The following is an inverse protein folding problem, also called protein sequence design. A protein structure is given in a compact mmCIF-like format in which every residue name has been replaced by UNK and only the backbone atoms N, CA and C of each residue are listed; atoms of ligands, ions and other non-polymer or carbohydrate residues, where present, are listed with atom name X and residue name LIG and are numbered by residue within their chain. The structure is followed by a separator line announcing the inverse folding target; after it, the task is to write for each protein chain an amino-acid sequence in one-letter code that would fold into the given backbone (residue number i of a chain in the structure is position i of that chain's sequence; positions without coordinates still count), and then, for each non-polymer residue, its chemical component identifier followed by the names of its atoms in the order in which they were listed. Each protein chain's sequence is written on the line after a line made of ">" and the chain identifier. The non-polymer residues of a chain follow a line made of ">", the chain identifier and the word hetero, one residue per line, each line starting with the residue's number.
data_IF_728938697252
#
_entry.id   IF_728938697252
#
_cell.length_a   1.000
_cell.length_b   1.000
_cell.length_c   1.000
_cell.angle_alpha   90.00
_cell.angle_beta   90.00
_cell.angle_gamma   90.00
#
_symmetry.space_group_name_H-M   'P 1'
#
loop_
_entity.id
_entity.type
_entity.pdbx_description
1 polymer ?
#
# COMPACT_ATOMS: atom_id res chain seq x y z
N UNK A 1 14.49 4.51 -12.55
CA UNK A 1 13.92 4.51 -14.19
C UNK A 1 12.57 4.31 -14.31
N UNK A 2 11.87 3.65 -14.22
CA UNK A 2 10.31 3.19 -13.62
C UNK A 2 9.55 4.95 -14.30
N UNK A 3 10.19 5.62 -13.19
CA UNK A 3 9.59 6.69 -12.99
C UNK A 3 10.02 7.94 -13.84
N UNK A 4 11.12 7.62 -14.61
CA UNK A 4 11.84 8.78 -15.28
C UNK A 4 10.71 9.76 -16.00
N UNK A 5 9.99 9.29 -16.94
CA UNK A 5 8.86 10.17 -17.60
C UNK A 5 7.70 10.73 -16.96
N UNK A 6 7.86 10.75 -15.51
CA UNK A 6 6.55 11.17 -14.86
C UNK A 6 7.08 12.16 -13.90
N UNK A 7 6.41 13.12 -14.39
CA UNK A 7 6.96 14.35 -13.79
C UNK A 7 6.55 14.57 -12.60
N UNK A 8 5.31 13.57 -12.27
CA UNK A 8 4.99 14.06 -10.44
C UNK A 8 5.83 13.23 -9.36
N UNK A 9 6.56 12.57 -9.98
CA UNK A 9 7.74 11.94 -9.06
C UNK A 9 9.40 12.20 -9.02
N UNK A 10 10.12 12.35 -8.33
CA UNK A 10 11.59 12.42 -8.09
C UNK A 10 12.20 11.63 -7.45
N UNK A 11 13.20 10.68 -7.96
CA UNK A 11 14.01 10.33 -6.83
C UNK A 11 15.51 11.15 -7.34
N UNK A 12 16.39 11.00 -6.38
CA UNK A 12 17.82 11.73 -5.88
C UNK A 12 18.57 11.37 -6.80
N UNK A 13 19.17 11.43 -7.54
CA UNK A 13 20.27 11.13 -8.87
C UNK A 13 21.29 10.77 -7.91
N UNK A 14 21.90 9.71 -8.24
CA UNK A 14 23.18 9.47 -6.99
C UNK A 14 24.28 9.67 -8.07
N UNK A 15 25.42 9.75 -7.18
CA UNK A 15 26.87 10.26 -7.74
C UNK A 15 27.40 8.90 -7.49
N UNK A 16 27.45 8.06 -8.49
CA UNK A 16 28.52 6.91 -8.06
C UNK A 16 30.29 7.05 -7.86
N UNK A 17 30.45 7.77 -9.00
CA UNK A 17 31.67 8.72 -8.68
C UNK A 17 32.36 8.94 -7.45
N UNK A 18 31.15 9.83 -6.30
CA UNK A 18 31.44 10.12 -5.33
C UNK A 18 30.66 9.72 -4.08
N UNK A 19 30.28 7.75 -4.23
CA UNK A 19 29.97 6.87 -3.62
C UNK A 19 30.99 6.29 -3.01
N UNK A 20 31.08 5.71 -1.77
CA UNK A 20 32.30 4.31 -1.41
C UNK A 20 31.06 3.51 -0.74
N UNK A 21 31.89 2.57 -0.17
CA UNK A 21 30.92 1.44 0.76
C UNK A 21 30.27 1.70 1.65
N UNK A 22 30.71 3.13 2.64
CA UNK A 22 30.09 3.71 3.78
C UNK A 22 29.42 5.17 3.29
N UNK A 23 29.58 5.55 2.54
CA UNK A 23 29.27 6.89 1.39
C UNK A 23 28.28 6.75 0.63
N UNK A 24 27.28 7.18 0.55
CA UNK A 24 26.22 7.54 -0.72
C UNK A 24 25.92 8.95 -0.98
N UNK A 25 26.37 10.08 -1.71
CA UNK A 25 26.29 10.71 -2.41
C UNK A 25 24.88 10.80 -3.33
N UNK A 26 24.28 11.78 -3.36
CA UNK A 26 23.09 12.02 -4.14
C UNK A 26 22.64 12.72 -4.58
N UNK A 27 21.96 13.81 -5.56
CA UNK A 27 21.21 14.65 -5.44
C UNK A 27 20.33 15.59 -4.11
N UNK A 28 21.01 16.25 -3.77
CA UNK A 28 19.92 17.51 -2.65
C UNK A 28 18.46 17.92 -2.89
N UNK A 29 17.50 17.34 -2.60
CA UNK A 29 16.36 17.97 -3.17
C UNK A 29 16.09 18.94 -2.41
N UNK A 30 15.49 20.08 -2.92
CA UNK A 30 14.50 21.28 -2.27
C UNK A 30 13.20 21.19 -2.08
N UNK A 31 12.68 20.90 -0.78
CA UNK A 31 11.13 20.70 -0.50
C UNK A 31 11.36 20.78 1.05
N UNK A 32 9.85 20.33 1.11
CA UNK A 32 9.70 19.93 2.90
C UNK A 32 9.40 18.37 3.11
N UNK A 33 9.97 17.46 4.22
CA UNK A 33 9.45 16.76 4.62
C UNK A 33 8.30 16.74 4.94
N UNK A 34 7.72 15.53 4.51
CA UNK A 34 5.82 15.27 4.63
C UNK A 34 5.70 14.99 6.31
N UNK A 35 6.76 14.23 7.17
CA UNK A 35 6.96 14.26 8.26
C UNK A 35 7.27 15.81 9.03
N UNK A 36 7.34 16.82 8.43
CA UNK A 36 7.43 18.49 8.96
C UNK A 36 5.94 19.15 8.39
N UNK A 37 4.87 18.94 7.53
CA UNK A 37 4.50 19.74 7.23
C UNK A 37 3.20 19.69 7.96
N UNK A 38 2.41 20.79 8.21
CA UNK A 38 1.38 21.05 9.53
C UNK A 38 0.18 21.48 8.52
N UNK A 39 -0.59 20.49 8.72
CA UNK A 39 -1.90 20.99 7.70
C UNK A 39 -2.92 21.90 9.02
N UNK A 40 -3.48 22.54 8.17
CA UNK A 40 -4.51 23.82 8.65
C UNK A 40 -6.16 22.82 8.87
N UNK A 41 -6.69 23.10 9.68
CA UNK A 41 -8.25 22.51 9.64
C UNK A 41 -8.84 22.92 8.01
N UNK A 42 -9.22 22.49 7.83
CA UNK A 42 -10.40 22.48 6.25
C UNK A 42 -9.47 21.87 5.29
N UNK A 43 -10.28 21.59 3.69
CA UNK A 43 -10.02 21.23 2.63
C UNK A 43 -8.65 22.32 2.40
N UNK A 44 -7.92 21.03 1.71
CA UNK A 44 -6.55 21.41 0.86
C UNK A 44 -6.23 20.87 -0.07
N UNK A 45 -6.64 21.02 -1.10
CA UNK A 45 -6.69 20.53 -2.12
C UNK A 45 -5.26 20.13 -3.28
N UNK A 46 -4.11 20.50 -2.58
CA UNK A 46 -2.85 20.74 -3.04
C UNK A 46 -2.45 19.79 -2.31
N UNK A 47 -2.62 19.44 -1.27
CA UNK A 47 -2.22 18.42 -0.21
C UNK A 47 -2.82 17.11 -1.05
N UNK A 48 -4.12 17.12 -0.96
CA UNK A 48 -4.95 15.94 -1.57
C UNK A 48 -4.32 15.42 -2.77
N UNK A 49 -4.24 16.38 -3.94
CA UNK A 49 -3.38 16.18 -5.38
C UNK A 49 -2.39 15.60 -4.51
N UNK A 50 -1.34 15.62 -3.99
CA UNK A 50 0.50 15.57 -3.34
C UNK A 50 -0.11 13.80 -2.63
N UNK A 51 -1.06 13.84 -2.05
CA UNK A 51 -1.32 12.68 -1.59
C UNK A 51 -1.51 11.32 -2.54
N UNK A 52 -2.69 11.50 -3.27
CA UNK A 52 -2.60 11.04 -4.38
C UNK A 52 -1.65 10.41 -5.12
N UNK A 53 -0.73 11.74 -5.68
CA UNK A 53 0.40 11.14 -6.33
C UNK A 53 1.01 10.46 -6.07
N UNK A 54 1.86 10.44 -4.73
CA UNK A 54 2.22 9.29 -3.17
C UNK A 54 1.53 8.11 -3.34
N UNK A 55 0.82 8.19 -3.43
CA UNK A 55 -0.54 6.65 -3.31
C UNK A 55 -0.26 5.88 -4.51
N UNK A 56 -0.80 6.76 -5.90
CA UNK A 56 -0.28 6.03 -7.45
C UNK A 56 0.70 5.79 -7.43
N UNK A 57 1.80 6.57 -7.02
CA UNK A 57 2.80 5.92 -7.40
C UNK A 57 3.51 4.65 -6.66
N UNK A 58 3.06 4.68 -5.15
CA UNK A 58 3.39 3.13 -4.35
C UNK A 58 2.83 1.86 -5.39
N UNK A 59 0.97 2.27 -5.20
CA UNK A 59 0.31 1.04 -6.30
C UNK A 59 1.02 1.16 -7.80
N UNK A 60 1.71 2.10 -8.68
CA UNK A 60 2.69 1.35 -9.48
C UNK A 60 3.40 1.10 -9.34
N UNK A 61 4.45 0.54 -8.39
CA UNK A 61 5.60 0.22 -7.84
C UNK A 61 4.81 -1.15 -7.41
N UNK A 62 3.68 -1.56 -6.64
CA UNK A 62 3.34 -2.80 -6.50
C UNK A 62 2.76 -3.64 -7.57
N UNK A 63 1.38 -2.76 -8.71
CA UNK A 63 0.97 -3.66 -9.69
C UNK A 63 1.52 -3.62 -10.88
N UNK A 64 2.43 -2.50 -11.30
CA UNK A 64 3.28 -2.54 -13.04
C UNK A 64 4.32 -2.87 -13.01
N UNK A 65 4.92 -3.04 -11.75
CA UNK A 65 6.83 -2.70 -11.64
C UNK A 65 7.05 -4.08 -11.16
N UNK A 66 6.28 -4.62 -10.08
CA UNK A 66 6.32 -5.41 -9.05
C UNK A 66 7.74 -5.57 -8.39
N UNK A 67 7.79 -4.51 -7.93
CA UNK A 67 9.39 -4.18 -6.97
C UNK A 67 9.17 -2.30 -6.74
N UNK A 68 8.81 -2.50 -5.18
CA UNK A 68 7.86 -1.69 -4.04
C UNK A 68 8.81 -1.24 -3.59
N UNK A 69 9.10 -0.34 -3.05
CA UNK A 69 9.60 0.87 -1.95
C UNK A 69 8.99 0.30 -0.67
N UNK A 70 9.28 -0.32 0.11
CA UNK A 70 8.34 -0.57 1.59
C UNK A 70 8.05 0.19 2.75
N UNK A 71 8.67 1.00 2.89
CA UNK A 71 8.55 2.05 4.14
C UNK A 71 8.21 3.38 3.19
N UNK A 72 6.47 3.52 2.85
CA UNK A 72 6.40 4.50 3.31
C UNK A 72 5.87 5.70 4.12
N UNK A 73 6.83 5.60 5.19
CA UNK A 73 7.15 6.62 6.21
C UNK A 73 7.49 8.02 6.02
N UNK A 74 6.53 9.12 6.66
CA UNK A 74 6.46 10.53 5.68
C UNK A 74 7.96 11.10 6.17
N UNK A 75 8.92 10.08 6.84
CA UNK A 75 10.29 11.04 6.51
C UNK A 75 11.11 10.46 5.83
N UNK A 76 10.23 9.77 5.19
CA UNK A 76 11.22 9.13 3.25
C UNK A 76 10.51 10.22 1.90
N UNK A 77 9.09 11.35 2.43
CA UNK A 77 8.93 11.74 1.49
C UNK A 77 8.95 13.14 1.54
N UNK A 78 9.11 14.16 0.26
CA UNK A 78 9.52 14.94 0.29
C UNK A 78 8.05 16.17 -0.53
N UNK A 79 7.72 16.43 0.06
CA UNK A 79 6.92 17.81 -0.95
C UNK A 79 8.27 18.59 -1.36
N UNK A 80 8.46 18.73 -3.02
CA UNK A 80 8.60 19.45 -3.75
C UNK A 80 8.38 20.60 -4.57
N UNK A 81 8.92 21.45 -5.03
CA UNK A 81 7.87 22.85 -5.71
C UNK A 81 7.00 21.84 -6.80
N UNK A 82 5.82 22.47 -7.32
CA UNK A 82 4.63 22.46 -8.09
C UNK A 82 4.09 20.90 -7.73
N UNK A 83 4.13 20.42 -6.52
CA UNK A 83 3.19 19.56 -5.80
C UNK A 83 3.80 17.82 -6.13
N UNK A 84 5.45 17.69 -6.75
CA UNK A 84 6.31 16.48 -6.93
C UNK A 84 6.48 15.91 -5.68
N UNK A 85 6.45 14.49 -5.74
CA UNK A 85 7.05 13.50 -4.82
C UNK A 85 8.31 13.11 -4.43
N UNK A 86 9.06 13.98 -3.59
CA UNK A 86 10.49 13.63 -3.92
C UNK A 86 10.66 12.45 -2.58
N UNK A 87 11.23 11.19 -3.38
CA UNK A 87 11.47 9.97 -2.10
C UNK A 87 12.85 10.10 -1.79
N UNK A 88 13.34 9.93 -0.61
CA UNK A 88 14.57 10.25 0.13
C UNK A 88 15.71 9.31 -0.22
N UNK A 89 14.33 7.87 0.44
CA UNK A 89 15.51 7.13 1.06
C UNK A 89 14.84 5.54 0.21
N UNK A 90 16.04 4.89 -0.47
CA UNK A 90 15.31 3.88 -1.29
C UNK A 90 15.37 2.20 -0.35
N UNK A 91 15.73 2.28 0.91
CA UNK A 91 16.82 1.27 1.69
C UNK A 91 16.48 0.06 1.91
N UNK A 92 14.41 0.34 2.22
CA UNK A 92 13.98 -1.41 2.03
C UNK A 92 12.85 -1.15 0.67
N UNK A 93 13.14 -2.30 -0.05
CA UNK A 93 12.62 -2.27 -1.46
C UNK A 93 12.31 -4.28 -1.36
N UNK A 94 11.57 -3.85 -2.06
CA UNK A 94 10.67 -5.47 -2.32
C UNK A 94 10.20 -5.82 -3.51
N UNK A 95 10.05 -7.01 -3.79
CA UNK A 95 10.10 -7.78 -5.35
C UNK A 95 9.11 -8.46 -5.00
N UNK A 96 7.79 -8.58 -5.78
CA UNK A 96 6.57 -9.41 -5.46
C UNK A 96 6.78 -10.57 -6.94
N UNK A 97 6.82 -12.10 -6.89
CA UNK A 97 7.01 -12.61 -8.14
C UNK A 97 5.71 -12.22 -8.35
N UNK A 98 5.31 -13.06 -9.98
CA UNK A 98 3.79 -13.08 -10.53
C UNK A 98 3.36 -13.54 -9.67
N UNK A 99 3.47 -14.93 -9.28
CA UNK A 99 2.23 -15.84 -8.31
C UNK A 99 1.51 -14.92 -7.30
N UNK A 100 2.28 -14.21 -6.34
CA UNK A 100 1.83 -13.55 -5.50
C UNK A 100 1.23 -12.33 -5.64
N UNK A 101 1.36 -11.37 -6.52
CA UNK A 101 0.62 -10.37 -7.42
C UNK A 101 -0.32 -10.87 -7.55
N UNK A 102 -0.29 -11.82 -8.25
CA UNK A 102 -1.99 -12.37 -9.32
C UNK A 102 -3.11 -12.81 -7.81
N UNK A 103 -2.43 -13.46 -6.64
CA UNK A 103 -2.73 -13.63 -5.46
C UNK A 103 -3.68 -12.27 -4.71
N UNK A 104 -2.83 -11.41 -4.76
CA UNK A 104 -2.98 -9.87 -3.58
C UNK A 104 -4.23 -9.42 -5.08
N UNK A 105 -3.95 -9.26 -6.14
CA UNK A 105 -4.92 -8.80 -7.32
C UNK A 105 -6.07 -9.64 -7.01
N UNK A 106 -6.21 -10.83 -7.05
CA UNK A 106 -7.43 -11.75 -6.68
C UNK A 106 -8.19 -11.26 -5.29
N UNK A 107 -7.53 -11.16 -4.17
CA UNK A 107 -7.45 -10.91 -2.57
C UNK A 107 -8.61 -9.35 -3.05
N UNK A 108 -7.56 -8.61 -3.75
CA UNK A 108 -8.39 -7.29 -3.87
C UNK A 108 -9.82 -7.11 -4.50
N UNK A 109 -9.83 -7.60 -5.51
CA UNK A 109 -11.10 -8.36 -6.54
C UNK A 109 -12.18 -8.55 -5.47
N UNK A 110 -11.46 -9.79 -4.47
CA UNK A 110 -12.89 -10.19 -4.26
C UNK A 110 -13.22 -9.31 -2.76
N UNK A 111 -12.59 -8.64 -2.29
CA UNK A 111 -12.63 -7.56 -1.18
C UNK A 111 -13.45 -6.53 -2.14
N UNK A 112 -13.26 -5.99 -3.25
CA UNK A 112 -14.34 -4.77 -4.06
C UNK A 112 -15.16 -5.60 -4.06
N UNK A 113 -15.69 -6.84 -4.49
CA UNK A 113 -16.73 -7.28 -4.52
C UNK A 113 -17.62 -7.70 -3.59
N UNK A 114 -17.05 -7.54 -2.48
CA UNK A 114 -17.55 -8.01 -1.02
C UNK A 114 -18.37 -9.57 -0.86
N UNK A 115 -18.06 -10.28 -1.63
CA UNK A 115 -17.84 -11.85 -1.60
C UNK A 115 -17.53 -12.23 -0.61
N UNK A 116 -18.25 -12.68 1.07
CA UNK A 116 -16.95 -13.21 1.71
C UNK A 116 -16.89 -15.05 1.17
N UNK A 117 -18.10 -15.42 -0.18
CA UNK A 117 -16.96 -16.34 -0.30
C UNK A 117 -15.86 -16.48 -1.14
N UNK A 118 -15.31 -15.70 -2.11
CA UNK A 118 -14.50 -15.68 -2.93
C UNK A 118 -13.45 -14.75 -2.32
N UNK A 119 -13.63 -13.97 -1.12
CA UNK A 119 -12.56 -13.71 0.10
C UNK A 119 -11.78 -14.96 0.77
N UNK A 120 -13.03 -16.01 0.81
CA UNK A 120 -12.29 -16.73 1.60
C UNK A 120 -11.54 -17.80 0.82
N UNK A 121 -11.79 -18.09 -0.19
CA UNK A 121 -11.10 -18.74 -1.55
C UNK A 121 -9.50 -17.83 -1.65
N UNK A 122 -9.60 -16.89 -1.81
CA UNK A 122 -8.26 -16.10 -1.93
C UNK A 122 -7.53 -16.14 -0.85
N UNK A 123 -8.28 -16.31 0.06
CA UNK A 123 -7.26 -15.73 1.72
C UNK A 123 -6.61 -17.52 1.96
N UNK A 124 -7.12 -18.51 1.58
CA UNK A 124 -6.97 -19.95 1.69
C UNK A 124 -6.04 -20.03 0.83
N UNK A 125 -6.04 -19.55 -0.91
CA UNK A 125 -5.00 -19.73 -1.43
C UNK A 125 -3.44 -19.27 -1.60
N UNK A 126 -3.71 -17.89 -0.63
CA UNK A 126 -2.95 -17.04 0.13
C UNK A 126 -1.74 -17.72 1.21
N UNK A 127 -2.52 -18.36 2.01
CA UNK A 127 -2.24 -18.79 2.80
C UNK A 127 -1.57 -20.07 3.24
N UNK A 128 -0.10 -20.63 3.60
CA UNK A 128 -0.15 -21.80 3.98
C UNK A 128 -0.95 -22.28 5.41
N UNK A 129 -1.52 -23.38 4.98
CA UNK A 129 -2.95 -23.97 5.47
C UNK A 129 -2.04 -25.28 6.48
N UNK A 130 -2.20 -25.26 7.65
CA UNK A 130 -2.44 -26.19 8.21
C UNK A 130 -3.51 -27.39 7.93
N UNK A 131 -3.27 -29.10 8.01
CA UNK A 131 -4.24 -29.91 7.69
C UNK A 131 -5.31 -29.71 8.95
N UNK A 132 -4.88 -29.36 10.01
CA UNK A 132 -6.19 -28.88 11.32
C UNK A 132 -6.97 -27.91 11.00
N UNK A 133 -6.48 -26.95 10.30
CA UNK A 133 -7.13 -25.75 9.85
C UNK A 133 -8.82 -25.96 9.22
N UNK A 134 -9.91 -25.51 10.08
CA UNK A 134 -11.21 -25.63 9.33
C UNK A 134 -11.79 -24.63 8.63
N UNK A 135 -11.73 -25.12 7.52
CA UNK A 135 -12.20 -24.00 6.30
C UNK A 135 -13.72 -23.21 6.55
N UNK A 136 -14.63 -24.30 7.10
CA UNK A 136 -16.22 -23.62 7.83
C UNK A 136 -15.93 -22.32 8.77
N UNK A 137 -14.72 -22.66 9.95
CA UNK A 137 -14.50 -21.70 10.42
C UNK A 137 -13.84 -20.49 9.90
N UNK A 138 -13.11 -19.89 9.08
CA UNK A 138 -12.42 -18.91 8.19
C UNK A 138 -13.57 -18.35 7.53
N UNK A 139 -14.34 -19.43 6.67
CA UNK A 139 -15.76 -18.85 5.84
C UNK A 139 -16.29 -18.32 6.95
N UNK A 140 -16.73 -18.42 7.96
CA UNK A 140 -17.82 -17.70 8.78
C UNK A 140 -17.28 -16.44 9.51
N UNK A 141 -15.58 -16.85 10.00
CA UNK A 141 -15.05 -15.21 10.24
C UNK A 141 -14.74 -14.28 9.14
N UNK A 142 -14.28 -14.70 8.08
CA UNK A 142 -14.39 -13.75 6.47
C UNK A 142 -15.47 -13.49 6.24
N UNK A 143 -16.95 -13.89 6.74
CA UNK A 143 -18.60 -13.53 6.31
C UNK A 143 -18.46 -12.48 7.18
N UNK A 144 -18.31 -12.27 8.83
CA UNK A 144 -18.33 -11.54 9.55
C UNK A 144 -17.90 -9.87 9.23
N UNK A 145 -16.59 -10.21 8.92
CA UNK A 145 -15.59 -9.53 8.49
C UNK A 145 -16.30 -8.63 7.46
N UNK A 146 -16.09 -9.64 6.26
CA UNK A 146 -16.96 -8.57 4.74
C UNK A 146 -18.34 -7.91 5.14
N UNK A 147 -19.01 -8.60 6.33
CA UNK A 147 -20.34 -7.98 6.30
C UNK A 147 -19.90 -6.18 7.24
N UNK A 148 -19.31 -6.44 8.09
CA UNK A 148 -18.58 -5.12 9.17
C UNK A 148 -18.23 -3.93 8.08
N UNK A 149 -17.83 -4.61 6.87
CA UNK A 149 -17.17 -3.09 5.73
C UNK A 149 -18.49 -2.87 4.32
N UNK A 150 -19.25 -3.74 4.87
CA UNK A 150 -20.34 -3.85 3.48
C UNK A 150 -21.29 -2.29 3.84
N UNK A 151 -21.51 -2.08 4.83
CA UNK A 151 -22.16 -0.48 4.99
C UNK A 151 -21.52 0.66 4.48
N UNK A 152 -20.50 0.14 4.79
CA UNK A 152 -19.13 1.40 4.01
C UNK A 152 -19.26 1.79 2.80
N UNK A 153 -19.01 3.07 2.21
CA UNK A 153 -18.84 3.56 0.67
C UNK A 153 -17.19 3.08 0.76
N UNK A 154 -16.90 2.67 -0.37
CA UNK A 154 -15.89 2.33 -0.52
C UNK A 154 -14.56 3.24 -0.40
N UNK A 155 -14.19 4.50 -0.86
CA UNK A 155 -13.55 5.70 -0.39
C UNK A 155 -13.78 5.87 1.17
N UNK A 156 -14.51 5.63 2.22
CA UNK A 156 -14.15 5.39 3.36
C UNK A 156 -13.93 4.34 4.06
N UNK A 157 -13.42 3.27 3.52
CA UNK A 157 -12.79 2.46 4.27
C UNK A 157 -11.61 2.21 4.61
N UNK A 158 -11.38 2.14 6.02
CA UNK A 158 -9.85 2.32 6.27
C UNK A 158 -9.12 1.01 6.30
N UNK A 159 -7.78 0.96 5.09
CA UNK A 159 -7.00 -0.25 4.33
C UNK A 159 -6.57 -0.73 5.84
N UNK A 160 -5.79 0.26 6.85
CA UNK A 160 -5.21 -0.05 7.73
C UNK A 160 -6.15 -1.21 8.84
N UNK A 161 -7.27 -0.74 9.12
CA UNK A 161 -8.14 -1.42 10.06
C UNK A 161 -8.41 -2.68 9.26
N UNK A 162 -9.01 -2.96 8.07
CA UNK A 162 -9.34 -3.67 7.17
C UNK A 162 -7.98 -4.90 7.20
N UNK A 163 -6.99 -4.29 7.05
CA UNK A 163 -6.08 -5.10 7.33
C UNK A 163 -5.46 -5.88 8.07
N UNK A 164 -5.68 -4.63 9.53
CA UNK A 164 -5.67 -5.41 10.95
C UNK A 164 -6.63 -6.48 11.34
N UNK A 165 -7.65 -6.55 10.83
CA UNK A 165 -8.64 -7.43 11.23
C UNK A 165 -8.70 -8.36 10.44
N UNK A 166 -8.51 -8.15 8.86
CA UNK A 166 -8.01 -9.26 8.30
C UNK A 166 -6.81 -10.58 8.82
N UNK A 167 -5.89 -9.96 9.15
CA UNK A 167 -4.40 -10.17 9.75
C UNK A 167 -5.03 -11.07 11.16
N UNK A 168 -6.02 -10.09 12.04
CA UNK A 168 -6.52 -11.00 12.97
C UNK A 168 -7.09 -12.66 12.76
N UNK A 169 -8.27 -11.83 11.69
CA UNK A 169 -8.74 -13.79 11.27
C UNK A 169 -8.07 -14.91 11.19
N UNK A 170 -7.03 -14.49 9.94
CA UNK A 170 -6.02 -15.01 9.57
C UNK A 170 -4.91 -16.06 10.83
N UNK A 171 -4.57 -15.03 11.56
CA UNK A 171 -4.05 -15.68 12.80
C UNK A 171 -4.30 -16.53 13.77
N UNK A 172 -6.21 -16.13 13.99
CA UNK A 172 -7.07 -16.80 14.70
C UNK A 172 -7.83 -18.04 14.19
N UNK A 173 -7.38 -18.35 13.09
CA UNK A 173 -7.87 -19.22 12.02
C UNK A 173 -6.32 -20.66 11.77
N UNK A 174 -5.37 -20.02 12.75
CA UNK A 174 -3.72 -21.20 12.62
C UNK A 174 -3.31 -20.98 11.11
N UNK A 175 -3.62 -19.21 9.96
CA UNK A 175 -3.35 -19.89 8.87
C UNK A 175 -1.93 -19.07 8.83
N UNK A 176 -0.94 -19.28 7.77
CA UNK A 176 0.44 -18.54 7.99
C UNK A 176 0.37 -17.75 6.60
N UNK A 177 1.04 -16.45 6.40
CA UNK A 177 0.45 -15.11 5.44
C UNK A 177 2.50 -15.53 4.85
N UNK A 178 2.58 -15.43 3.83
CA UNK A 178 3.72 -15.36 3.61
C UNK A 178 4.68 -14.05 3.94
N UNK A 179 5.88 -14.15 4.05
CA UNK A 179 6.22 -13.04 4.66
C UNK A 179 6.15 -11.58 3.61
N UNK A 180 6.39 -11.75 2.60
CA UNK A 180 5.77 -10.93 1.47
C UNK A 180 4.71 -10.16 1.76
N UNK A 181 3.58 -10.70 1.74
CA UNK A 181 2.57 -10.67 1.60
C UNK A 181 2.44 -9.74 2.81
N UNK A 182 2.50 -10.19 3.91
CA UNK A 182 2.63 -9.51 5.65
C UNK A 182 3.13 -8.05 5.44
N UNK A 183 4.33 -7.69 4.96
CA UNK A 183 4.90 -6.76 4.83
C UNK A 183 4.61 -5.90 4.09
N UNK A 184 3.94 -6.51 2.41
CA UNK A 184 2.68 -5.85 1.69
C UNK A 184 1.64 -5.21 2.76
N UNK A 185 1.11 -5.70 3.12
CA UNK A 185 -0.57 -5.52 3.18
C UNK A 185 -0.05 -4.23 5.05
N UNK A 186 1.14 -4.11 5.73
CA UNK A 186 1.67 -3.64 6.52
C UNK A 186 2.00 -1.93 5.99
N UNK A 187 2.37 -2.29 4.71
CA UNK A 187 3.10 -0.85 4.00
C UNK A 187 1.61 -0.26 3.61
N UNK A 188 0.80 -1.02 3.23
CA UNK A 188 -0.36 -0.55 2.02
C UNK A 188 -1.24 0.60 3.61
N UNK A 189 -1.29 0.22 4.69
CA UNK A 189 -1.59 1.02 5.88
C UNK A 189 -0.68 1.92 6.36
N UNK A 190 0.67 1.65 6.41
CA UNK A 190 0.98 2.70 6.48
C UNK A 190 1.12 3.75 5.72
N UNK A 191 1.04 3.37 4.37
CA UNK A 191 0.71 4.13 3.31
C UNK A 191 -0.46 5.15 3.18
N UNK A 192 -1.72 4.51 3.81
CA UNK A 192 -2.87 5.00 4.15
C UNK A 192 -2.50 5.98 5.47
N UNK A 193 -1.79 5.62 6.09
CA UNK A 193 -1.73 6.47 7.60
C UNK A 193 -0.99 7.87 6.94
N UNK A 194 0.36 7.87 6.09
CA UNK A 194 0.37 8.84 5.91
C UNK A 194 -0.27 9.81 5.44
N UNK A 195 -0.77 9.47 3.60
CA UNK A 195 -1.54 9.69 3.04
C UNK A 195 -3.06 10.81 4.04
N UNK A 196 -3.46 10.47 4.92
CA UNK A 196 -4.03 10.61 5.67
C UNK A 196 -3.88 12.02 7.20
N UNK A 197 -2.00 11.81 6.99
CA UNK A 197 -1.33 12.74 7.93
C UNK A 197 -1.87 14.40 6.96
N UNK A 198 -1.98 13.98 5.77
CA UNK A 198 -2.37 15.15 4.48
C UNK A 198 -3.72 15.58 4.70
N UNK A 199 -4.48 14.39 4.31
CA UNK A 199 -5.85 14.70 3.92
C UNK A 199 -6.16 13.88 4.95
N UNK A 200 -6.69 14.05 6.12
CA UNK A 200 -7.75 12.98 6.84
C UNK A 200 -8.58 12.02 5.93
N UNK A 201 -9.31 12.96 5.56
CA UNK A 201 -10.49 11.73 4.63
C UNK A 201 -9.91 11.31 3.19
N UNK A 202 -8.61 11.31 2.83
CA UNK A 202 -8.53 10.28 2.49
C UNK A 202 -8.80 8.60 2.38
N UNK A 203 -8.64 7.91 1.19
CA UNK A 203 -9.44 6.81 1.09
C UNK A 203 -8.59 6.24 0.01
N UNK A 204 -7.38 5.02 0.61
CA UNK A 204 -6.58 4.81 -0.31
C UNK A 204 -6.88 3.18 -0.95
N UNK A 205 -8.34 2.65 -0.17
CA UNK A 205 -9.22 1.61 -1.02
C UNK A 205 -9.42 1.97 -2.31
N UNK A 206 -10.13 3.17 -2.68
CA UNK A 206 -10.73 3.82 -3.86
C UNK A 206 -9.51 3.87 -5.44
N UNK A 207 -8.38 3.89 -4.68
CA UNK A 207 -7.08 4.13 -5.74
C UNK A 207 -6.87 2.81 -6.34
N UNK A 208 -6.54 1.89 -5.17
CA UNK A 208 -6.50 0.38 -5.15
C UNK A 208 -7.70 -0.23 -6.47
N UNK A 209 -8.66 0.23 -6.20
CA UNK A 209 -9.74 -0.82 -6.76
C UNK A 209 -9.43 -0.88 -8.40
N UNK A 210 -9.22 0.08 -9.37
CA UNK A 210 -8.63 0.25 -10.66
C UNK A 210 -7.34 -1.14 -10.75
N UNK A 211 -6.35 -1.59 -10.18
CA UNK A 211 -5.48 -2.06 -10.58
C UNK A 211 -6.26 -3.43 -10.12
N UNK A 212 -7.24 -3.81 -9.32
CA UNK A 212 -7.92 -5.04 -9.07
C UNK A 212 -8.75 -5.23 -10.80
N UNK A 213 -9.57 -4.28 -10.37
CA UNK A 213 -10.62 -4.08 -12.05
C UNK A 213 -9.76 -4.70 -13.24
N UNK A 214 -8.17 -3.79 -13.38
CA UNK A 214 -7.52 -4.59 -14.62
C UNK A 214 -7.14 -5.83 -14.99
N UNK A 215 -6.73 -6.31 -13.79
CA UNK A 215 -6.37 -7.78 -13.31
C UNK A 215 -7.13 -8.27 -14.24
N UNK A 216 -8.54 -8.80 -14.10
CA UNK A 216 -9.86 -9.50 -14.23
C UNK A 216 -9.83 -9.67 -15.88
#
# INVERSE_FOLDING_TARGET
>A
QNFAADGTVHFPIPYPERCSRRVLTMECLEGVLVSQIKISPGPNPEMDEFARRGANMYLEMIFRDSFYHADPHPGNLMLLPGGVVGVLDCGMVQRLDDDLREAIEDLLLAAAHRDPHTVTEAVWDLCTTPPTTQRQRLQSDITELVTEYSGQSIGSVDVGKLVNSLTAVIYENHLFLPPGVMLLLRMLGELEGTAKQLNPQFGLFELIQPYAEDAA
#
